data_IF_462153209837
#
_entry.id   IF_462153209837
#
_cell.length_a   1.000
_cell.length_b   1.000
_cell.length_c   1.000
_cell.angle_alpha   90.00
_cell.angle_beta   90.00
_cell.angle_gamma   90.00
#
_symmetry.space_group_name_H-M   'P 1'
#
loop_
_entity.id
_entity.type
_entity.pdbx_description
1 polymer ?
#
# COMPACT_ATOMS: atom_id res chain seq x y z
N UNK A 1 -1.23 18.31 -5.57
CA UNK A 1 -2.64 17.58 -5.10
C UNK A 1 -2.34 16.35 -4.34
N UNK A 2 -3.78 15.57 -3.84
CA UNK A 2 -3.90 14.31 -3.53
C UNK A 2 -3.96 13.51 -3.87
N UNK A 3 -3.95 13.48 -5.35
CA UNK A 3 -4.35 12.52 -6.66
C UNK A 3 -3.23 11.78 -7.20
N UNK A 4 -1.79 11.88 -6.49
CA UNK A 4 -0.64 11.28 -7.23
C UNK A 4 -0.06 10.12 -6.12
N UNK A 5 0.74 9.34 -6.72
CA UNK A 5 1.35 8.24 -6.18
C UNK A 5 2.64 8.98 -5.10
N UNK A 6 3.00 9.86 -5.10
CA UNK A 6 4.44 10.18 -4.43
C UNK A 6 4.15 10.29 -3.38
N UNK A 7 5.02 10.32 -2.35
CA UNK A 7 5.33 10.06 -0.78
C UNK A 7 4.23 10.84 -0.05
N UNK A 8 4.77 12.15 -0.63
CA UNK A 8 3.86 13.71 -0.11
C UNK A 8 2.89 13.51 0.08
N UNK A 9 2.03 12.64 -0.80
CA UNK A 9 0.67 12.48 -0.88
C UNK A 9 0.17 11.09 0.14
N UNK A 10 0.98 10.50 -0.44
CA UNK A 10 0.49 9.09 0.69
C UNK A 10 1.20 9.24 2.27
N UNK A 11 2.27 9.42 2.48
CA UNK A 11 2.63 9.67 4.27
C UNK A 11 2.03 10.20 5.00
N UNK A 12 1.05 9.91 6.03
CA UNK A 12 0.37 10.43 6.71
C UNK A 12 1.05 9.82 8.17
N UNK A 13 1.71 10.91 9.05
CA UNK A 13 2.24 10.70 10.70
C UNK A 13 0.74 9.70 11.33
N UNK A 14 1.55 8.62 12.11
CA UNK A 14 0.65 7.88 12.83
C UNK A 14 1.01 7.69 14.23
N UNK A 15 0.61 8.00 15.33
CA UNK A 15 0.62 7.66 16.87
C UNK A 15 -0.12 6.87 17.64
N UNK A 16 0.39 6.11 18.39
CA UNK A 16 -1.00 5.40 18.76
C UNK A 16 0.19 5.63 20.39
N UNK A 17 -1.02 5.22 21.73
CA UNK A 17 -0.46 5.32 23.26
C UNK A 17 -1.48 3.94 23.73
N UNK A 18 -0.47 3.24 24.29
CA UNK A 18 -0.85 1.99 25.14
C UNK A 18 -0.12 1.64 26.33
N UNK A 19 0.02 2.63 27.17
CA UNK A 19 1.40 2.34 28.02
C UNK A 19 1.71 1.03 28.80
N UNK A 20 0.47 0.65 28.82
CA UNK A 20 0.64 -0.89 29.58
C UNK A 20 0.98 -1.93 28.46
N UNK A 21 0.60 -1.79 27.30
CA UNK A 21 1.13 -2.52 26.23
C UNK A 21 1.69 -2.35 24.87
N UNK A 22 2.38 -1.07 24.84
CA UNK A 22 3.25 -0.67 23.78
C UNK A 22 4.10 0.13 24.60
N UNK A 23 5.54 -0.20 24.72
CA UNK A 23 6.58 0.56 25.21
C UNK A 23 7.19 1.49 24.00
N UNK A 24 7.48 3.18 24.69
CA UNK A 24 7.84 4.33 23.76
C UNK A 24 8.40 3.70 23.11
N UNK A 25 8.27 4.04 21.40
CA UNK A 25 9.26 4.12 20.45
C UNK A 25 8.71 4.86 19.55
N UNK A 26 9.73 5.12 18.21
CA UNK A 26 9.62 5.26 17.16
C UNK A 26 9.73 4.25 16.28
N UNK A 27 8.62 4.06 15.49
CA UNK A 27 8.74 3.24 14.17
C UNK A 27 8.73 3.58 12.59
N UNK A 28 9.66 3.60 11.91
CA UNK A 28 10.23 3.50 11.20
C UNK A 28 9.96 2.44 9.48
N UNK A 29 10.09 1.34 10.19
CA UNK A 29 9.59 0.07 9.33
C UNK A 29 8.04 -0.36 9.07
N UNK A 30 7.38 -0.22 10.12
CA UNK A 30 5.91 -0.70 9.83
C UNK A 30 5.85 0.15 8.90
N UNK A 31 5.12 -0.36 7.47
CA UNK A 31 3.98 0.38 6.76
C UNK A 31 2.91 0.09 7.25
N UNK A 32 1.77 1.09 7.57
CA UNK A 32 0.25 0.79 7.79
C UNK A 32 -0.14 1.29 6.86
N UNK A 33 -1.62 1.16 6.20
CA UNK A 33 -2.43 1.40 5.83
C UNK A 33 -3.55 2.47 6.41
N UNK A 34 -4.40 2.99 5.92
CA UNK A 34 -5.38 3.91 6.34
C UNK A 34 -6.68 2.77 7.14
N UNK A 35 -6.85 1.71 5.76
CA UNK A 35 -7.18 0.81 5.59
C UNK A 35 -7.14 -0.75 6.78
N UNK A 36 -6.18 -0.50 7.33
CA UNK A 36 -5.55 -1.81 7.93
C UNK A 36 -5.89 -1.64 9.17
N UNK A 37 -6.47 -0.37 10.06
CA UNK A 37 -6.83 0.48 11.09
C UNK A 37 -7.76 -0.60 11.91
N UNK A 38 -8.66 -0.56 10.99
CA UNK A 38 -9.99 -1.63 11.20
C UNK A 38 -9.80 -2.57 11.93
N UNK A 39 -8.94 -3.69 11.12
CA UNK A 39 -9.07 -5.23 11.23
C UNK A 39 -7.61 -5.07 12.85
N UNK A 40 -6.68 -4.03 12.46
CA UNK A 40 -5.48 -3.91 13.91
C UNK A 40 -6.46 -3.40 14.89
N UNK A 41 -6.99 -2.38 15.08
CA UNK A 41 -8.10 -2.11 16.53
C UNK A 41 -8.97 -3.30 17.17
N UNK A 42 -9.58 -3.99 16.00
CA UNK A 42 -10.29 -4.76 16.56
C UNK A 42 -9.22 -5.94 17.29
N UNK A 43 -8.21 -6.29 17.05
CA UNK A 43 -7.68 -7.14 17.24
C UNK A 43 -6.80 -6.63 18.60
N UNK A 44 -6.08 -5.48 18.47
CA UNK A 44 -5.79 -5.24 19.63
C UNK A 44 -6.82 -5.50 20.99
N UNK A 45 -7.88 -4.48 20.55
CA UNK A 45 -8.80 -4.48 21.56
C UNK A 45 -9.89 -6.06 22.08
N UNK A 46 -8.98 -7.17 21.45
CA UNK A 46 -9.24 -8.57 21.76
C UNK A 46 -10.70 -8.97 21.08
N UNK A 47 -10.81 -8.81 19.62
CA UNK A 47 -11.84 -8.89 19.00
C UNK A 47 -12.00 -9.48 17.73
N UNK A 48 -10.70 -9.78 17.85
CA UNK A 48 -9.92 -10.76 16.39
C UNK A 48 -11.10 -11.24 15.66
N UNK A 49 -11.80 -12.27 16.21
CA UNK A 49 -12.82 -12.87 15.36
C UNK A 49 -14.15 -12.44 15.04
N UNK A 50 -14.13 -10.76 15.71
CA UNK A 50 -15.24 -10.14 14.81
C UNK A 50 -15.10 -9.38 13.67
N UNK A 51 -13.87 -9.50 13.38
CA UNK A 51 -13.27 -9.07 12.14
C UNK A 51 -14.35 -9.82 11.08
N UNK A 52 -14.96 -8.99 10.01
CA UNK A 52 -15.69 -9.81 9.01
C UNK A 52 -15.07 -9.92 7.84
N UNK A 53 -15.62 -10.81 7.42
CA UNK A 53 -14.60 -11.80 6.53
C UNK A 53 -14.43 -11.25 5.05
N UNK A 54 -14.81 -10.24 5.13
CA UNK A 54 -15.21 -9.15 3.67
C UNK A 54 -13.96 -8.13 3.51
N UNK A 55 -13.02 -7.77 5.11
CA UNK A 55 -12.08 -7.17 5.06
C UNK A 55 -10.79 -7.58 4.26
N UNK A 56 -10.25 -6.65 3.20
CA UNK A 56 -9.02 -7.45 2.61
C UNK A 56 -7.75 -6.70 2.87
N UNK A 57 -8.04 -6.12 3.72
CA UNK A 57 -6.84 -5.26 4.37
C UNK A 57 -5.78 -6.30 5.56
N UNK A 58 -5.08 -5.89 6.06
CA UNK A 58 -4.04 -6.46 6.84
C UNK A 58 -4.38 -6.09 8.63
N UNK A 59 -4.65 -7.43 8.91
CA UNK A 59 -4.12 -7.10 10.74
C UNK A 59 -2.35 -6.89 11.25
N UNK A 60 -2.72 -5.85 11.34
CA UNK A 60 -0.82 -5.25 12.27
C UNK A 60 -0.89 -5.19 13.63
N UNK A 61 -1.68 -5.53 14.28
CA UNK A 61 -1.92 -5.91 15.36
C UNK A 61 -0.80 -6.02 16.34
N UNK A 62 -0.01 -7.80 15.62
CA UNK A 62 0.79 -7.99 16.27
C UNK A 62 2.24 -7.19 15.94
N UNK A 63 2.33 -6.15 14.75
CA UNK A 63 3.67 -5.43 14.83
C UNK A 63 3.48 -3.99 15.65
N UNK A 64 2.16 -3.56 15.47
CA UNK A 64 1.94 -2.76 16.62
C UNK A 64 2.59 -2.72 17.79
N UNK A 65 2.20 -3.85 18.17
CA UNK A 65 2.63 -4.42 19.69
C UNK A 65 4.16 -4.30 20.19
N UNK A 66 4.79 -5.26 18.62
CA UNK A 66 6.20 -5.60 19.26
C UNK A 66 6.77 -5.48 17.58
N UNK A 67 7.51 -4.57 17.39
CA UNK A 67 8.56 -4.40 15.92
C UNK A 67 9.05 -5.97 15.44
N UNK A 68 9.67 -6.96 16.43
CA UNK A 68 9.89 -7.94 15.70
C UNK A 68 9.38 -8.51 15.12
N UNK A 69 7.81 -8.68 15.19
CA UNK A 69 6.64 -8.83 14.43
C UNK A 69 6.50 -8.26 12.67
N UNK A 70 6.91 -7.31 12.76
CA UNK A 70 6.79 -6.56 11.69
C UNK A 70 7.29 -7.25 10.31
N UNK A 71 6.19 -8.02 9.47
CA UNK A 71 6.41 -8.41 7.96
C UNK A 71 6.47 -7.16 7.02
N UNK A 72 7.63 -8.01 6.05
CA UNK A 72 7.89 -7.07 5.09
C UNK A 72 6.78 -7.00 4.12
N UNK A 73 5.69 -6.31 3.75
CA UNK A 73 4.79 -5.91 2.90
C UNK A 73 4.62 -5.21 1.81
N UNK A 74 4.27 -5.06 0.89
CA UNK A 74 3.45 -4.43 -0.38
C UNK A 74 2.14 -4.01 0.06
N UNK A 75 2.22 -2.76 0.52
CA UNK A 75 0.93 -2.00 0.96
C UNK A 75 0.38 -1.81 -0.52
N UNK A 76 -0.92 -1.71 -0.98
CA UNK A 76 -1.29 -1.37 -2.32
C UNK A 76 -2.02 -0.40 -1.82
N UNK A 77 -2.09 0.73 -3.06
CA UNK A 77 -2.79 1.71 -2.89
C UNK A 77 -3.63 2.53 -4.12
N UNK A 78 -4.36 3.38 -4.33
CA UNK A 78 -5.10 3.63 -5.55
C UNK A 78 -5.02 4.95 -5.37
N UNK A 79 -5.74 5.68 -6.95
CA UNK A 79 -6.53 6.73 -7.50
C UNK A 79 -7.79 6.13 -8.84
N UNK A 80 -8.90 6.13 -7.76
CA UNK A 80 -9.50 6.41 -9.19
C UNK A 80 -10.88 7.14 -9.16
N UNK A 81 -11.00 7.59 -10.70
CA UNK A 81 -12.42 8.14 -10.45
C UNK A 81 -14.20 7.32 -10.65
N UNK A 82 -14.64 8.03 -9.35
CA UNK A 82 -15.84 6.70 -9.03
C UNK A 82 -16.83 6.71 -10.47
N UNK A 83 -16.90 7.61 -11.36
CA UNK A 83 -17.43 7.39 -12.75
C UNK A 83 -16.30 6.25 -13.88
N UNK A 84 -15.59 6.07 -13.35
CA UNK A 84 -15.05 5.37 -14.36
C UNK A 84 -13.59 4.81 -13.34
N UNK A 85 -13.77 3.61 -12.89
CA UNK A 85 -12.99 2.37 -12.09
C UNK A 85 -11.59 2.15 -12.94
N UNK A 86 -11.34 1.95 -14.00
CA UNK A 86 -10.60 1.84 -15.14
C UNK A 86 -9.81 3.00 -15.64
N UNK A 87 -10.20 4.63 -14.93
CA UNK A 87 -9.19 5.33 -14.94
C UNK A 87 -8.54 5.63 -13.22
N UNK A 88 -7.06 6.42 -13.42
CA UNK A 88 -6.57 6.37 -12.10
C UNK A 88 -5.24 5.61 -12.33
N UNK A 89 -4.95 5.71 -11.11
CA UNK A 89 -3.61 4.55 -11.05
C UNK A 89 -3.95 3.35 -9.92
N UNK A 90 -2.88 2.44 -9.67
CA UNK A 90 -3.36 1.55 -9.05
C UNK A 90 -1.31 1.14 -8.63
N UNK A 91 -1.05 0.93 -7.30
CA UNK A 91 0.22 0.56 -7.38
C UNK A 91 0.64 -0.26 -5.79
N UNK A 92 1.64 -0.61 -5.58
CA UNK A 92 2.45 -1.38 -4.63
C UNK A 92 3.36 -0.41 -3.96
N UNK A 93 3.18 -0.33 -2.70
CA UNK A 93 4.67 0.55 -1.46
C UNK A 93 5.10 -0.39 -0.77
N UNK A 94 6.51 -0.67 -1.03
CA UNK A 94 7.12 -1.50 -0.45
C UNK A 94 8.04 -0.32 0.72
N UNK A 95 8.86 -0.89 1.33
CA UNK A 95 10.16 -0.33 2.30
C UNK A 95 10.93 0.64 1.31
N UNK A 96 11.36 0.14 -0.11
CA UNK A 96 12.25 0.18 -0.77
C UNK A 96 11.86 0.76 -1.76
N UNK A 97 10.31 0.68 -2.68
CA UNK A 97 9.39 1.25 -3.68
C UNK A 97 8.45 1.62 -3.73
N UNK A 98 8.36 2.35 -4.40
CA UNK A 98 7.04 2.75 -4.84
C UNK A 98 6.92 2.65 -6.29
N UNK A 99 5.78 1.33 -6.55
CA UNK A 99 5.50 1.03 -8.00
C UNK A 99 4.04 1.53 -7.99
N UNK A 100 3.31 1.99 -9.21
CA UNK A 100 2.14 2.01 -10.10
C UNK A 100 1.95 1.92 -11.32
N UNK A 101 0.80 1.91 -11.67
CA UNK A 101 0.28 1.53 -12.88
C UNK A 101 -0.75 2.84 -13.07
N UNK A 102 -0.41 3.64 -14.30
CA UNK A 102 -1.39 4.84 -14.48
C UNK A 102 -2.37 4.11 -16.18
N UNK A 103 -3.63 4.41 -15.89
CA UNK A 103 -4.55 3.93 -17.19
C UNK A 103 -5.81 5.14 -16.63
N UNK A 104 -5.93 5.43 -18.68
CA UNK A 104 -7.22 6.05 -18.87
C UNK A 104 -8.13 5.30 -19.39
N UNK A 105 -9.35 4.98 -19.28
CA UNK A 105 -10.95 4.48 -19.98
C UNK A 105 -10.09 3.29 -19.93
N UNK A 106 -9.30 2.65 -19.29
CA UNK A 106 -9.03 0.81 -19.56
C UNK A 106 -7.83 0.88 -20.42
N UNK A 107 -6.93 1.84 -20.90
CA UNK A 107 -5.78 1.47 -21.32
C UNK A 107 -4.62 2.12 -20.34
N UNK A 108 -3.21 1.30 -19.94
CA UNK A 108 -2.30 1.74 -19.97
C UNK A 108 -1.27 2.72 -20.48
N UNK A 109 -1.47 4.03 -19.90
CA UNK A 109 -0.42 5.18 -20.05
C UNK A 109 0.86 5.30 -19.78
N UNK A 110 1.25 4.71 -18.41
CA UNK A 110 2.36 4.90 -17.80
C UNK A 110 2.24 3.69 -16.46
N UNK A 111 3.92 3.44 -16.72
CA UNK A 111 4.59 2.79 -15.48
C UNK A 111 4.94 3.54 -14.54
N UNK A 112 5.59 3.37 -13.50
CA UNK A 112 6.33 4.12 -12.22
C UNK A 112 6.57 3.39 -11.90
N UNK A 113 7.85 3.51 -11.09
CA UNK A 113 9.20 2.91 -10.18
C UNK A 113 9.85 4.13 -10.47
N UNK A 114 9.85 4.34 -8.75
CA UNK A 114 10.55 4.94 -7.75
C UNK A 114 11.29 3.89 -6.73
N UNK A 115 12.96 4.29 -6.24
CA UNK A 115 13.75 3.47 -5.63
C UNK A 115 14.13 4.72 -4.58
N UNK A 116 12.95 4.44 -3.32
CA UNK A 116 12.76 4.92 -2.38
C UNK A 116 14.07 5.27 -1.68
N UNK A 117 14.92 4.40 -1.38
CA UNK A 117 16.34 4.53 -1.04
C UNK A 117 17.50 5.66 -1.83
N UNK A 118 17.32 5.54 -3.19
CA UNK A 118 18.36 5.71 -3.78
C UNK A 118 17.62 7.32 -4.29
N UNK A 119 16.58 7.64 -4.16
CA UNK A 119 15.65 8.72 -4.55
C UNK A 119 14.22 9.13 -4.09
N UNK A 120 14.55 9.72 -2.62
CA UNK A 120 13.70 9.90 -1.84
C UNK A 120 12.33 10.92 -1.93
N UNK A 121 13.18 11.48 -3.15
CA UNK A 121 11.95 12.54 -3.56
C UNK A 121 11.39 12.33 -4.51
N UNK A 122 11.36 10.79 -5.45
CA UNK A 122 11.08 10.26 -6.27
C UNK A 122 11.11 11.38 -7.70
N UNK A 123 12.24 11.65 -7.96
CA UNK A 123 12.18 12.37 -9.29
C UNK A 123 12.52 11.64 -10.54
N UNK A 124 12.82 10.34 -9.98
CA UNK A 124 13.85 9.57 -11.46
C UNK A 124 12.92 8.59 -11.25
N UNK A 125 12.19 8.44 -12.76
CA UNK A 125 10.98 7.20 -12.63
C UNK A 125 12.12 6.16 -13.30
N UNK A 126 12.42 5.23 -12.75
CA UNK A 126 12.83 4.19 -13.54
C UNK A 126 12.26 2.35 -14.11
N UNK A 127 11.62 2.64 -13.91
CA UNK A 127 10.59 1.92 -14.70
C UNK A 127 11.10 1.37 -15.95
N UNK A 128 11.36 2.12 -17.29
CA UNK A 128 12.37 1.81 -18.35
C UNK A 128 12.91 1.23 -18.24
N UNK A 129 13.93 1.37 -16.99
CA UNK A 129 15.25 0.58 -17.01
C UNK A 129 14.87 -0.73 -16.02
N UNK A 130 14.01 -0.90 -15.52
CA UNK A 130 13.93 -2.00 -14.62
C UNK A 130 12.91 -3.00 -14.78
N UNK A 131 13.06 -3.50 -16.49
CA UNK A 131 11.90 -4.43 -16.57
C UNK A 131 11.34 -5.73 -15.73
N UNK A 132 12.78 -6.40 -14.88
CA UNK A 132 11.88 -7.24 -14.12
C UNK A 132 11.16 -6.87 -12.94
N UNK A 133 11.73 -5.90 -12.22
CA UNK A 133 11.15 -5.45 -11.30
C UNK A 133 9.65 -5.00 -11.92
N UNK A 134 9.59 -4.16 -12.78
CA UNK A 134 7.93 -3.91 -13.46
C UNK A 134 7.35 -5.27 -13.13
N UNK A 135 7.64 -6.53 -14.11
CA UNK A 135 7.19 -7.66 -14.33
C UNK A 135 6.96 -8.39 -12.92
N UNK A 136 7.62 -8.55 -12.09
CA UNK A 136 7.81 -8.75 -10.63
C UNK A 136 6.05 -7.83 -9.91
N UNK A 137 6.64 -6.62 -10.12
CA UNK A 137 5.28 -5.58 -8.81
C UNK A 137 4.08 -5.94 -9.96
N UNK A 138 4.15 -6.39 -11.12
CA UNK A 138 2.93 -6.45 -12.06
C UNK A 138 2.24 -7.69 -11.79
N UNK A 139 2.73 -8.75 -11.32
CA UNK A 139 1.86 -10.01 -10.68
C UNK A 139 1.71 -9.94 -9.49
N UNK A 140 2.06 -9.21 -8.98
CA UNK A 140 1.47 -8.84 -7.48
C UNK A 140 0.66 -8.03 -7.24
N UNK A 141 0.83 -7.10 -7.99
CA UNK A 141 -0.50 -5.86 -8.36
C UNK A 141 -2.13 -6.95 -8.61
N UNK A 142 -1.56 -7.69 -9.69
CA UNK A 142 -2.84 -8.67 -10.31
C UNK A 142 -3.23 -9.47 -9.31
N UNK A 143 -2.53 -9.80 -8.53
CA UNK A 143 -2.71 -10.93 -7.48
C UNK A 143 -4.05 -10.55 -6.59
N UNK A 144 -3.25 -8.99 -6.14
CA UNK A 144 -4.26 -7.99 -5.45
C UNK A 144 -5.59 -7.67 -5.75
N UNK A 145 -5.25 -6.97 -7.19
CA UNK A 145 -6.37 -6.32 -7.94
C UNK A 145 -7.34 -7.55 -8.06
N UNK A 146 -6.93 -9.19 -8.68
CA UNK A 146 -8.11 -10.63 -7.84
C UNK A 146 -8.77 -10.36 -7.16
N UNK A 147 -8.11 -10.58 -5.85
CA UNK A 147 -8.64 -10.67 -4.31
C UNK A 147 -9.72 -9.81 -4.37
N UNK A 148 -9.32 -8.31 -4.45
CA UNK A 148 -10.36 -7.10 -4.40
C UNK A 148 -11.59 -7.12 -5.99
N UNK A 149 -11.33 -8.00 -6.69
CA UNK A 149 -12.28 -7.96 -7.85
C UNK A 149 -12.67 -6.22 -8.73
N UNK A 150 -10.76 -5.85 -8.11
CA UNK A 150 -11.18 -4.50 -9.47
C UNK A 150 -11.06 -4.54 -10.73
N UNK A 151 -12.12 -3.90 -11.07
CA UNK A 151 -11.98 -4.08 -12.72
C UNK A 151 -10.49 -3.17 -13.63
N UNK A 152 -9.69 -2.61 -12.44
CA UNK A 152 -8.77 -2.04 -13.40
C UNK A 152 -7.38 -3.36 -13.79
N UNK A 153 -8.19 -4.46 -13.33
CA UNK A 153 -7.35 -5.74 -13.66
C UNK A 153 -7.47 -5.86 -15.51
N UNK A 154 -8.16 -5.54 -15.63
CA UNK A 154 -8.23 -5.15 -17.76
C UNK A 154 -7.33 -4.23 -17.95
N UNK A 155 -6.66 -3.26 -17.71
CA UNK A 155 -5.63 -2.53 -17.81
C UNK A 155 -4.21 -2.91 -17.67
N UNK A 156 -4.27 -4.09 -17.21
CA UNK A 156 -2.79 -4.51 -17.05
C UNK A 156 -2.55 -5.63 -17.83
#
# INVERSE_FOLDING_TARGET
GKNIYYEEAMRIPMMISWPEKIAPRRDSTLMIAFADLYPSLLSLMGFKDRIPAEVQTFDLSASILSPENTQEIAQPYYYLLPENLTTGYRGLRTKKYTFAVHATNGRTDEWILFDREQDPFQLNNIAPDQPTLIKQFSNQLKDWLKKTNDPFMNCL
#
